data_IF_666217133070
#
_entry.id   IF_666217133070
#
_cell.length_a   1.000
_cell.length_b   1.000
_cell.length_c   1.000
_cell.angle_alpha   90.00
_cell.angle_beta   90.00
_cell.angle_gamma   90.00
#
_symmetry.space_group_name_H-M   'P 1'
#
loop_
_entity.id
_entity.type
_entity.pdbx_description
1 polymer ?
#
# COMPACT_ATOMS: atom_id res chain seq x y z
N UNK A 1 2.43 36.35 -26.31
CA UNK A 1 0.73 36.30 -25.95
C UNK A 1 0.70 35.58 -24.56
N UNK A 2 0.52 36.89 -23.86
CA UNK A 2 0.54 36.39 -22.37
C UNK A 2 -0.88 35.84 -21.79
N UNK A 3 -0.82 34.51 -21.21
CA UNK A 3 -2.17 33.95 -20.69
C UNK A 3 -2.44 34.47 -19.51
N UNK A 4 -3.05 35.06 -19.27
CA UNK A 4 -3.80 35.61 -17.40
C UNK A 4 -4.28 34.45 -16.97
N UNK A 5 -3.28 33.67 -16.23
CA UNK A 5 -3.96 32.36 -15.43
C UNK A 5 -4.55 32.93 -14.23
N UNK A 6 -5.29 32.66 -13.40
CA UNK A 6 -5.82 32.67 -12.50
C UNK A 6 -5.96 31.32 -11.59
N UNK A 7 -5.13 30.83 -10.26
CA UNK A 7 -5.64 29.79 -9.70
C UNK A 7 -6.61 29.91 -8.26
N UNK A 8 -7.72 29.40 -8.63
CA UNK A 8 -8.65 29.84 -7.93
C UNK A 8 -9.32 28.22 -7.06
N UNK A 9 -9.30 28.17 -5.87
CA UNK A 9 -9.68 26.96 -4.95
C UNK A 9 -11.12 26.85 -5.47
N UNK A 10 -11.80 25.55 -5.13
CA UNK A 10 -12.96 25.39 -5.47
C UNK A 10 -13.38 23.70 -5.23
N UNK A 11 -14.45 23.52 -4.77
CA UNK A 11 -14.91 22.04 -4.47
C UNK A 11 -15.71 21.71 -5.55
N UNK A 12 -15.46 20.34 -6.13
CA UNK A 12 -16.55 19.57 -7.40
C UNK A 12 -16.92 18.30 -6.51
N UNK A 13 -18.02 18.83 -6.59
CA UNK A 13 -19.08 18.50 -6.39
C UNK A 13 -19.64 16.71 -6.85
N UNK A 14 -19.98 15.41 -6.26
CA UNK A 14 -20.23 14.24 -6.70
C UNK A 14 -21.06 14.33 -7.77
N UNK A 15 -21.76 15.23 -8.06
CA UNK A 15 -22.43 15.28 -9.60
C UNK A 15 -21.71 15.92 -10.44
N UNK A 16 -20.46 16.26 -10.38
CA UNK A 16 -19.65 16.70 -10.96
C UNK A 16 -19.37 18.50 -11.46
N UNK A 17 -20.29 19.21 -11.06
CA UNK A 17 -20.18 20.31 -10.90
C UNK A 17 -19.31 20.84 -9.63
N UNK A 18 -18.74 21.91 -10.35
CA UNK A 18 -17.61 22.95 -10.00
C UNK A 18 -17.92 24.25 -9.07
N UNK A 19 -17.60 24.07 -8.32
CA UNK A 19 -18.11 25.15 -7.15
C UNK A 19 -16.38 25.99 -6.76
N UNK A 20 -16.77 27.42 -7.83
CA UNK A 20 -15.45 28.04 -6.67
C UNK A 20 -16.01 28.72 -5.68
N UNK A 21 -15.03 28.99 -4.71
CA UNK A 21 -14.81 29.56 -3.60
C UNK A 21 -14.83 31.37 -3.93
N UNK A 22 -13.95 31.87 -5.00
CA UNK A 22 -14.05 32.91 -4.97
C UNK A 22 -13.88 33.13 -6.94
N UNK A 23 -14.31 34.68 -6.83
CA UNK A 23 -14.11 34.76 -8.37
C UNK A 23 -13.12 34.88 -8.54
N UNK A 24 -12.70 33.96 -10.34
CA UNK A 24 -11.25 34.36 -11.12
C UNK A 24 -11.15 35.31 -11.39
N UNK A 25 -10.20 36.12 -11.53
CA UNK A 25 -9.40 37.23 -12.15
C UNK A 25 -9.13 37.09 -13.40
N UNK A 26 -10.15 36.89 -14.13
CA UNK A 26 -9.81 36.86 -15.47
C UNK A 26 -11.16 37.66 -16.32
N UNK A 27 -10.30 38.37 -17.51
CA UNK A 27 -11.18 38.98 -18.39
C UNK A 27 -12.35 38.31 -18.82
N UNK A 28 -13.51 38.48 -19.19
CA UNK A 28 -14.76 38.04 -20.12
C UNK A 28 -14.39 37.82 -21.29
N UNK A 29 -14.54 35.72 -21.27
CA UNK A 29 -14.56 35.22 -22.43
C UNK A 29 -14.69 33.94 -22.05
N UNK A 30 -14.65 33.17 -23.37
CA UNK A 30 -14.03 31.75 -22.91
C UNK A 30 -12.48 30.97 -22.41
N UNK A 31 -12.85 30.41 -21.47
CA UNK A 31 -12.19 30.42 -20.26
C UNK A 31 -11.41 28.69 -20.49
N UNK A 32 -10.20 28.40 -20.55
CA UNK A 32 -9.63 26.99 -20.05
C UNK A 32 -9.78 26.61 -18.80
N UNK A 33 -10.22 25.54 -18.39
CA UNK A 33 -9.98 25.29 -16.42
C UNK A 33 -9.30 24.27 -16.45
N UNK A 34 -8.38 23.84 -16.18
CA UNK A 34 -7.45 22.54 -15.40
C UNK A 34 -7.87 22.12 -14.11
N UNK A 35 -8.57 21.52 -14.08
CA UNK A 35 -8.95 21.01 -12.62
C UNK A 35 -7.83 20.18 -11.89
N UNK A 36 -7.39 20.60 -10.93
CA UNK A 36 -6.51 20.15 -9.92
C UNK A 36 -6.98 18.94 -8.88
N UNK A 37 -6.29 17.89 -7.87
CA UNK A 37 -6.93 17.81 -6.39
C UNK A 37 -6.31 18.86 -5.63
N UNK A 38 -7.19 19.10 -4.77
CA UNK A 38 -5.96 19.54 -4.18
C UNK A 38 -5.25 18.77 -3.05
N UNK A 39 -4.28 18.73 -2.79
CA UNK A 39 -3.72 18.09 -1.76
C UNK A 39 -4.19 18.10 0.10
N UNK A 40 -4.99 17.05 -0.39
CA UNK A 40 -5.75 16.86 1.26
C UNK A 40 -6.84 16.50 0.93
N UNK A 41 -7.70 16.16 -0.31
CA UNK A 41 -8.56 15.55 -0.14
C UNK A 41 -8.34 13.80 -0.59
N UNK A 42 -8.75 13.38 0.87
CA UNK A 42 -9.07 12.02 0.82
C UNK A 42 -9.50 10.77 0.02
N UNK A 43 -9.28 10.96 -0.98
CA UNK A 43 -8.93 9.32 -2.02
C UNK A 43 -8.31 8.77 -1.76
N UNK A 44 -8.43 8.35 -0.31
CA UNK A 44 -7.25 7.25 0.23
C UNK A 44 -8.66 6.73 1.14
N UNK A 45 -8.74 5.64 0.72
CA UNK A 45 -9.36 4.51 1.86
C UNK A 45 -8.29 4.09 3.33
N UNK A 46 -8.91 4.40 4.10
CA UNK A 46 -8.08 4.13 5.35
C UNK A 46 -6.71 3.64 4.98
N UNK A 47 -6.05 3.91 5.08
CA UNK A 47 -4.63 4.02 5.16
C UNK A 47 -4.11 2.80 5.95
N UNK A 48 -2.86 2.00 5.07
CA UNK A 48 -2.60 0.98 5.79
C UNK A 48 -2.24 0.76 7.23
N UNK A 49 -1.41 1.85 7.60
CA UNK A 49 -1.40 2.01 9.31
C UNK A 49 -2.03 2.27 10.02
N UNK A 50 -3.38 2.69 9.36
CA UNK A 50 -4.69 3.34 10.60
C UNK A 50 -5.54 1.40 10.43
N UNK A 51 -5.45 0.65 9.05
CA UNK A 51 -5.53 -0.25 9.25
C UNK A 51 -5.32 -1.37 10.71
N UNK A 52 -3.54 -1.37 10.48
CA UNK A 52 -2.67 -1.64 10.92
C UNK A 52 -2.88 -1.57 12.64
N UNK A 53 -3.19 -0.02 13.13
CA UNK A 53 -3.26 0.02 14.59
C UNK A 53 -4.86 -0.20 15.03
N UNK A 54 -5.84 -0.22 14.12
CA UNK A 54 -6.95 -0.91 14.47
C UNK A 54 -7.04 -2.05 14.80
N UNK A 55 -6.39 -2.82 14.17
CA UNK A 55 -6.36 -4.77 14.43
C UNK A 55 -5.08 -5.10 16.07
N UNK A 56 -4.06 -3.66 15.72
CA UNK A 56 -3.15 -3.84 17.12
C UNK A 56 -4.19 -3.77 18.37
N UNK A 57 -4.96 -2.80 18.09
CA UNK A 57 -5.98 -2.57 19.35
C UNK A 57 -6.82 -3.29 19.60
N UNK A 58 -7.89 -4.17 18.46
CA UNK A 58 -8.34 -4.99 18.88
C UNK A 58 -7.99 -6.65 19.45
N UNK A 59 -6.71 -6.78 18.50
CA UNK A 59 -5.87 -8.00 19.58
C UNK A 59 -5.54 -7.75 21.18
N UNK A 60 -5.32 -6.64 21.51
CA UNK A 60 -5.13 -6.37 22.75
C UNK A 60 -6.24 -6.23 23.07
N UNK A 61 -7.30 -5.46 22.79
CA UNK A 61 -8.98 -5.71 24.13
C UNK A 61 -8.89 -7.21 24.10
N UNK A 62 -8.51 -7.90 23.04
CA UNK A 62 -9.16 -9.69 23.33
C UNK A 62 -8.14 -10.47 24.10
N UNK A 63 -7.06 -9.66 24.54
CA UNK A 63 -6.11 -10.28 25.28
C UNK A 63 -4.73 -11.07 24.72
N UNK A 64 -4.62 -10.91 23.51
CA UNK A 64 -4.05 -11.15 22.35
C UNK A 64 -2.41 -11.07 23.07
N UNK A 65 -1.60 -11.73 23.48
CA UNK A 65 0.10 -11.21 23.97
C UNK A 65 0.59 -11.33 22.77
N UNK A 66 0.48 -12.20 21.33
CA UNK A 66 1.47 -12.19 20.04
C UNK A 66 2.27 -13.21 20.42
N UNK A 67 3.24 -13.57 19.58
CA UNK A 67 4.66 -14.16 19.99
C UNK A 67 5.50 -13.34 20.30
N UNK A 68 6.36 -13.68 21.53
CA UNK A 68 7.70 -13.35 21.74
C UNK A 68 8.69 -13.56 20.91
N UNK A 69 9.91 -12.59 20.79
CA UNK A 69 10.72 -12.38 19.98
C UNK A 69 11.81 -13.84 20.14
N UNK A 70 11.76 -14.59 21.55
CA UNK A 70 12.17 -16.02 21.39
C UNK A 70 11.67 -17.10 20.69
N UNK A 71 10.08 -17.09 20.80
CA UNK A 71 9.72 -17.91 20.07
C UNK A 71 9.50 -17.51 18.23
N UNK A 72 10.12 -16.13 18.17
CA UNK A 72 9.81 -15.80 16.92
C UNK A 72 11.00 -16.54 16.20
N UNK A 73 12.01 -16.35 16.46
CA UNK A 73 13.85 -16.78 16.23
C UNK A 73 13.68 -18.11 16.20
N UNK A 74 13.09 -18.96 17.64
CA UNK A 74 12.77 -20.51 17.66
C UNK A 74 12.22 -21.08 16.13
N UNK A 75 11.30 -20.46 15.72
CA UNK A 75 10.55 -20.78 14.86
C UNK A 75 10.94 -20.87 13.34
N UNK A 76 11.72 -19.60 13.55
CA UNK A 76 12.62 -19.55 12.40
C UNK A 76 13.79 -20.38 12.26
N UNK A 77 14.78 -20.46 13.17
CA UNK A 77 15.76 -21.32 13.26
C UNK A 77 15.36 -22.87 13.23
N UNK A 78 14.23 -23.41 13.63
CA UNK A 78 13.80 -24.56 13.15
C UNK A 78 13.27 -24.53 11.71
N UNK A 79 12.86 -23.10 11.32
CA UNK A 79 12.18 -23.07 9.47
C UNK A 79 13.53 -23.48 8.59
N UNK A 80 14.60 -22.84 9.16
CA UNK A 80 16.22 -22.77 8.09
C UNK A 80 16.64 -24.51 8.59
N UNK A 81 16.92 -25.78 9.69
CA UNK A 81 16.82 -26.36 9.58
C UNK A 81 15.76 -27.56 9.14
N UNK A 82 14.55 -27.45 8.86
CA UNK A 82 14.15 -28.12 7.59
C UNK A 82 14.36 -27.72 6.03
N UNK A 83 14.53 -26.59 5.90
CA UNK A 83 15.19 -25.86 4.10
C UNK A 83 16.47 -26.60 4.20
N UNK A 84 17.40 -26.67 5.55
CA UNK A 84 18.75 -27.50 5.55
C UNK A 84 18.70 -28.86 4.72
N UNK A 85 17.64 -29.58 5.74
CA UNK A 85 17.40 -31.20 5.27
C UNK A 85 16.77 -31.46 3.78
N UNK A 86 16.05 -30.38 3.84
CA UNK A 86 15.23 -30.76 2.49
C UNK A 86 16.55 -30.24 1.34
N UNK A 87 17.36 -29.32 1.52
CA UNK A 87 18.40 -29.12 0.26
C UNK A 87 19.38 -30.50 0.60
N UNK A 88 19.65 -30.81 1.10
CA UNK A 88 20.64 -32.08 1.48
C UNK A 88 19.89 -33.63 0.94
N UNK A 89 18.43 -33.56 0.92
CA UNK A 89 18.00 -34.56 0.83
C UNK A 89 17.71 -34.54 -1.19
N UNK A 90 17.45 -33.08 -1.87
CA UNK A 90 17.16 -32.76 -2.99
C UNK A 90 18.91 -32.85 -3.29
N UNK A 91 19.55 -32.52 -3.17
CA UNK A 91 21.13 -32.95 -3.08
C UNK A 91 21.39 -34.60 -3.49
N UNK A 92 21.12 -35.55 -2.56
CA UNK A 92 21.32 -36.76 -2.53
C UNK A 92 20.54 -37.51 -3.63
N UNK A 93 19.30 -36.88 -3.84
CA UNK A 93 18.44 -37.59 -5.15
C UNK A 93 18.85 -37.02 -6.16
N UNK A 94 19.37 -35.99 -6.25
CA UNK A 94 19.91 -35.52 -7.71
C UNK A 94 21.68 -36.21 -8.01
N UNK A 95 22.18 -36.56 -6.95
CA UNK A 95 23.17 -37.39 -6.91
C UNK A 95 23.06 -38.94 -7.16
N UNK A 96 22.02 -39.35 -7.38
CA UNK A 96 21.94 -40.91 -7.39
C UNK A 96 22.00 -40.68 -9.11
N UNK A 97 23.01 -41.67 -9.53
CA UNK A 97 23.63 -42.23 -11.09
C UNK A 97 22.20 -42.12 -11.47
N UNK A 98 21.27 -41.78 -12.41
CA UNK A 98 20.30 -42.29 -13.68
C UNK A 98 20.88 -43.65 -13.94
N UNK A 99 20.06 -45.13 -13.07
CA UNK A 99 20.91 -46.13 -13.23
C UNK A 99 20.42 -46.90 -14.93
N UNK A 100 21.73 -47.02 -15.32
CA UNK A 100 22.30 -47.19 -16.93
C UNK A 100 21.29 -48.28 -17.70
N UNK A 101 20.05 -48.13 -18.16
CA UNK A 101 19.43 -48.93 -18.77
C UNK A 101 19.83 -48.99 -20.32
N UNK A 102 20.64 -50.64 -20.28
CA UNK A 102 20.67 -51.22 -21.47
C UNK A 102 19.50 -51.74 -22.38
#
# INVERSE_FOLDING_TARGET
MSLDESVVEGTLNADGTLHLDQKPDVKPGRVHVIVQSAAGNPRGGRRLVEVMEEIKRDQKARGYRGRTIEEMQASEKARIEEEDEYLVRCQSLGAAPQSTER
#
